data_IF_796882894531
#
_entry.id   IF_796882894531
#
_cell.length_a   1.000
_cell.length_b   1.000
_cell.length_c   1.000
_cell.angle_alpha   90.00
_cell.angle_beta   90.00
_cell.angle_gamma   90.00
#
_symmetry.space_group_name_H-M   'P 1'
#
loop_
_entity.id
_entity.type
_entity.pdbx_description
1 polymer ?
#
# COMPACT_ATOMS: atom_id res chain seq x y z
N UNK A 1 6.89 -11.94 -25.30
CA UNK A 1 7.29 -12.72 -24.35
C UNK A 1 8.82 -13.18 -24.13
N UNK A 2 9.20 -12.66 -22.86
CA UNK A 2 10.54 -12.73 -22.35
C UNK A 2 10.81 -12.60 -21.03
N UNK A 3 11.12 -14.23 -20.99
CA UNK A 3 11.75 -14.84 -19.90
C UNK A 3 13.22 -14.60 -19.45
N UNK A 4 13.63 -13.82 -18.12
CA UNK A 4 14.64 -13.95 -17.71
C UNK A 4 14.82 -14.40 -16.67
N UNK A 5 15.40 -15.68 -16.12
CA UNK A 5 15.66 -16.11 -14.41
C UNK A 5 16.90 -15.83 -14.11
N UNK A 6 16.68 -14.87 -13.05
CA UNK A 6 17.89 -15.01 -11.89
C UNK A 6 18.53 -13.88 -11.97
N UNK A 7 18.44 -12.84 -11.28
CA UNK A 7 19.24 -11.47 -11.02
C UNK A 7 18.53 -11.20 -10.25
N UNK A 8 19.53 -10.58 -9.14
CA UNK A 8 18.49 -9.74 -7.73
C UNK A 8 18.12 -8.58 -7.94
N UNK A 9 17.07 -8.37 -7.83
CA UNK A 9 16.72 -6.84 -8.08
C UNK A 9 14.78 -6.33 -8.67
N UNK A 10 14.73 -7.98 -9.52
CA UNK A 10 13.40 -8.01 -10.27
C UNK A 10 12.31 -8.61 -9.22
N UNK A 11 10.81 -7.49 -9.31
CA UNK A 11 9.54 -8.33 -8.81
C UNK A 11 9.52 -9.28 -9.56
N UNK A 12 8.82 -10.66 -9.57
CA UNK A 12 8.39 -11.26 -10.44
C UNK A 12 7.55 -10.87 -11.43
N UNK A 13 6.53 -11.74 -12.50
CA UNK A 13 5.74 -11.26 -13.31
C UNK A 13 4.24 -10.91 -12.92
N UNK A 14 4.22 -9.59 -13.00
CA UNK A 14 2.51 -9.20 -12.10
C UNK A 14 2.00 -8.29 -13.31
N UNK A 15 0.75 -7.39 -12.59
CA UNK A 15 0.38 -7.04 -13.48
C UNK A 15 0.01 -5.31 -12.21
N UNK A 16 0.23 -4.24 -12.65
CA UNK A 16 0.02 -2.78 -11.98
C UNK A 16 -1.00 -2.35 -12.54
N UNK A 17 -1.88 -1.92 -11.34
CA UNK A 17 -3.24 -1.32 -11.80
C UNK A 17 -2.75 0.11 -11.12
N UNK A 18 -3.07 1.29 -11.62
CA UNK A 18 -2.84 2.41 -10.95
C UNK A 18 -4.61 3.32 -11.65
N UNK A 19 -5.00 3.81 -10.18
CA UNK A 19 -5.96 4.42 -9.84
C UNK A 19 -5.75 5.53 -9.98
N UNK A 20 -6.97 6.74 -9.71
CA UNK A 20 -6.55 8.05 -9.98
C UNK A 20 -7.25 8.80 -8.85
N UNK A 21 -7.62 7.85 -8.08
CA UNK A 21 -8.21 8.17 -6.16
C UNK A 21 -9.00 7.38 -6.20
N UNK A 22 -10.75 7.54 -6.07
CA UNK A 22 -11.83 6.81 -5.88
C UNK A 22 -12.18 5.91 -7.07
N UNK A 23 -12.15 4.64 -6.77
CA UNK A 23 -12.29 3.80 -8.04
C UNK A 23 -13.34 3.99 -8.97
N UNK A 24 -13.59 4.34 -9.98
CA UNK A 24 -14.85 4.09 -11.03
C UNK A 24 -15.59 2.32 -10.91
N UNK A 25 -16.65 2.37 -11.32
CA UNK A 25 -17.30 1.15 -11.82
C UNK A 25 -16.64 0.03 -12.46
N UNK A 26 -15.61 0.34 -13.61
CA UNK A 26 -14.99 -0.16 -14.57
C UNK A 26 -13.86 -1.10 -13.73
N UNK A 27 -13.28 0.01 -13.32
CA UNK A 27 -11.56 -0.30 -12.22
C UNK A 27 -11.90 -1.51 -11.41
N UNK A 28 -12.88 -1.20 -10.58
CA UNK A 28 -13.53 -2.07 -9.44
C UNK A 28 -13.89 -3.66 -10.23
N UNK A 29 -14.75 -3.37 -11.88
CA UNK A 29 -14.74 -4.74 -12.07
C UNK A 29 -14.02 -5.44 -12.85
N UNK A 30 -12.87 -4.71 -13.54
CA UNK A 30 -11.41 -5.35 -13.55
C UNK A 30 -10.82 -6.34 -12.30
N UNK A 31 -10.98 -5.58 -11.47
CA UNK A 31 -10.47 -6.05 -9.93
C UNK A 31 -10.39 -7.34 -9.49
N UNK A 32 -12.13 -6.84 -9.55
CA UNK A 32 -13.03 -8.20 -8.98
C UNK A 32 -12.65 -9.37 -9.90
N UNK A 33 -13.13 -8.99 -11.46
CA UNK A 33 -13.12 -10.19 -12.26
C UNK A 33 -11.43 -10.77 -12.63
N UNK A 34 -10.24 -10.14 -11.61
CA UNK A 34 -9.05 -10.69 -11.98
C UNK A 34 -8.99 -11.68 -10.37
N UNK A 35 -9.69 -10.85 -9.24
CA UNK A 35 -9.73 -11.17 -8.26
C UNK A 35 -10.41 -12.38 -8.19
N UNK A 36 -11.36 -13.01 -9.15
CA UNK A 36 -12.10 -14.00 -9.38
C UNK A 36 -11.70 -15.34 -9.92
N UNK A 37 -10.99 -15.05 -11.18
CA UNK A 37 -10.74 -15.91 -11.93
C UNK A 37 -9.11 -16.10 -12.04
N UNK A 38 -8.31 -15.26 -11.54
CA UNK A 38 -6.49 -15.79 -10.82
C UNK A 38 -6.31 -16.49 -9.86
N UNK A 39 -5.54 -17.59 -10.18
CA UNK A 39 -5.24 -18.71 -9.17
C UNK A 39 -5.42 -18.19 -7.84
N UNK A 40 -5.76 -18.80 -6.70
CA UNK A 40 -5.10 -18.71 -5.57
C UNK A 40 -3.75 -18.63 -4.91
N UNK A 41 -3.21 -18.83 -5.71
CA UNK A 41 -1.42 -18.75 -5.35
C UNK A 41 -1.28 -17.28 -5.77
N UNK A 42 -2.18 -16.98 -6.87
CA UNK A 42 -1.66 -15.39 -6.92
C UNK A 42 -2.49 -14.00 -6.18
N UNK A 43 -1.40 -13.75 -5.32
CA UNK A 43 -1.88 -12.48 -4.24
C UNK A 43 -1.92 -11.21 -5.15
N UNK A 44 -3.47 -11.21 -4.34
CA UNK A 44 -3.45 -9.48 -5.00
C UNK A 44 -3.06 -8.32 -4.03
N UNK A 45 -2.38 -7.70 -4.16
CA UNK A 45 -1.96 -6.72 -3.22
C UNK A 45 -2.39 -5.26 -3.63
N UNK A 46 -2.44 -4.20 -2.45
CA UNK A 46 -3.34 -3.10 -2.39
C UNK A 46 -2.12 -2.51 -1.68
N UNK A 47 -1.16 -0.91 -2.79
CA UNK A 47 -0.43 0.13 -1.77
C UNK A 47 -1.51 1.09 -1.81
N UNK A 48 -1.68 1.92 -0.92
CA UNK A 48 -2.22 3.16 -0.47
C UNK A 48 -1.82 4.10 0.18
N UNK A 49 -1.61 5.45 0.49
CA UNK A 49 -1.41 6.26 1.37
C UNK A 49 -1.60 5.80 2.47
N UNK A 50 -0.58 6.29 3.14
CA UNK A 50 -0.88 6.25 4.70
C UNK A 50 -1.94 7.27 5.14
N UNK A 51 -2.98 7.54 5.01
CA UNK A 51 -4.16 8.02 5.56
C UNK A 51 -5.27 7.64 5.21
N UNK A 52 -6.64 8.59 5.81
CA UNK A 52 -7.52 8.21 5.87
C UNK A 52 -8.64 7.80 4.49
N UNK A 53 -8.17 8.66 3.56
CA UNK A 53 -8.61 8.41 2.44
C UNK A 53 -8.43 6.90 1.67
N UNK A 54 -6.85 6.84 1.56
CA UNK A 54 -6.28 5.87 1.23
C UNK A 54 -6.62 4.35 1.26
N UNK A 55 -7.19 4.67 3.06
CA UNK A 55 -7.39 3.18 3.38
C UNK A 55 -9.27 3.05 3.55
N UNK A 56 -9.64 3.95 3.21
CA UNK A 56 -11.22 4.16 2.54
C UNK A 56 -11.51 3.81 0.76
N UNK A 57 -10.33 3.82 0.20
CA UNK A 57 -10.09 3.67 -1.30
C UNK A 57 -10.36 1.87 -1.44
N UNK A 58 -9.05 1.83 -0.59
CA UNK A 58 -8.56 0.53 -0.86
C UNK A 58 -10.41 -0.20 -0.01
N UNK A 59 -11.04 0.10 0.92
CA UNK A 59 -12.12 -0.58 1.85
C UNK A 59 -13.12 -1.00 0.77
N UNK A 60 -13.46 0.02 -0.46
CA UNK A 60 -14.59 0.43 -1.17
C UNK A 60 -13.70 -0.90 -2.44
N UNK A 61 -12.44 -1.05 -3.13
CA UNK A 61 -12.15 -2.25 -3.85
C UNK A 61 -12.32 -3.37 -3.05
N UNK A 62 -12.02 -3.31 -1.47
CA UNK A 62 -12.01 -5.29 -0.93
C UNK A 62 -13.64 -5.48 -0.18
N UNK A 63 -13.95 -4.70 0.03
CA UNK A 63 -15.35 -4.66 0.68
C UNK A 63 -16.66 -3.97 -0.14
N UNK A 64 -16.49 -3.40 -1.28
CA UNK A 64 -17.56 -2.75 -2.13
C UNK A 64 -17.82 -1.07 -1.55
N UNK A 65 -18.65 -0.42 -2.49
CA UNK A 65 -19.02 0.71 -1.62
C UNK A 65 -20.72 0.59 -1.14
N UNK A 66 -21.00 1.03 0.09
CA UNK A 66 -21.92 1.07 0.76
C UNK A 66 -22.94 1.98 0.00
N UNK A 67 -22.76 2.80 -1.08
CA UNK A 67 -23.62 3.10 -1.82
C UNK A 67 -24.38 2.52 -2.93
N UNK A 68 -23.38 1.47 -3.26
CA UNK A 68 -23.55 0.59 -4.17
C UNK A 68 -23.93 -0.94 -3.55
N UNK A 69 -24.75 -1.34 -2.21
CA UNK A 69 -24.74 -2.78 -1.80
C UNK A 69 -25.77 -3.86 -2.85
N UNK A 70 -26.56 -2.79 -3.38
CA UNK A 70 -27.26 -3.86 -4.40
C UNK A 70 -26.24 -4.66 -5.53
N UNK A 71 -24.99 -4.22 -6.26
CA UNK A 71 -23.85 -4.54 -7.06
C UNK A 71 -23.07 -4.96 -6.20
N UNK A 72 -23.31 -5.34 -4.73
CA UNK A 72 -21.74 -5.55 -3.94
C UNK A 72 -21.23 -7.05 -4.53
N UNK A 73 -21.68 -8.16 -5.11
CA UNK A 73 -21.26 -9.05 -5.23
C UNK A 73 -20.36 -9.40 -6.75
N UNK A 74 -20.57 -8.51 -7.70
CA UNK A 74 -19.75 -7.91 -8.53
C UNK A 74 -18.67 -7.23 -9.05
N UNK A 75 -18.62 -6.64 -7.62
CA UNK A 75 -17.88 -5.26 -7.76
C UNK A 75 -16.85 -5.28 -6.56
N UNK A 76 -16.47 -6.06 -5.40
CA UNK A 76 -15.83 -6.28 -4.53
C UNK A 76 -14.95 -7.71 -4.26
N UNK A 77 -13.12 -7.26 -4.16
CA UNK A 77 -12.43 -8.31 -4.42
C UNK A 77 -11.88 -8.52 -2.95
N UNK A 78 -12.88 -9.65 -2.78
CA UNK A 78 -12.16 -10.17 -1.06
C UNK A 78 -10.76 -10.26 -0.76
N UNK A 79 -9.78 -10.42 -2.04
CA UNK A 79 -8.61 -11.31 -1.45
C UNK A 79 -8.17 -10.16 -1.87
N UNK A 80 -7.65 -8.69 -1.64
CA UNK A 80 -6.97 -7.76 -1.56
C UNK A 80 -6.29 -7.81 -0.53
N UNK A 81 -4.98 -7.86 -0.44
CA UNK A 81 -4.39 -7.63 0.72
C UNK A 81 -3.75 -6.15 0.59
N UNK A 82 -3.90 -5.47 2.13
CA UNK A 82 -2.99 -3.93 2.21
C UNK A 82 -1.51 -4.78 2.56
N UNK A 83 -0.96 -4.26 1.74
CA UNK A 83 0.72 -4.39 2.02
C UNK A 83 1.34 -2.79 2.90
N UNK A 84 0.16 -1.87 2.65
CA UNK A 84 1.44 -0.62 3.64
C UNK A 84 0.70 0.76 2.44
N UNK A 85 1.07 1.86 2.24
CA UNK A 85 2.27 2.56 3.59
C UNK A 85 1.40 1.83 5.01
N UNK A 86 2.19 1.76 5.94
CA UNK A 86 1.87 1.73 7.01
C UNK A 86 1.98 2.84 7.75
N UNK A 87 1.60 3.58 8.48
CA UNK A 87 1.83 4.80 9.74
C UNK A 87 2.79 4.41 10.80
N UNK A 88 2.32 2.91 11.38
CA UNK A 88 2.90 2.57 12.25
C UNK A 88 4.73 2.34 12.20
N UNK A 89 5.17 2.14 10.43
CA UNK A 89 6.41 1.50 10.17
C UNK A 89 7.09 2.49 9.87
N UNK A 90 6.83 3.87 9.44
CA UNK A 90 7.29 4.70 8.78
C UNK A 90 8.70 4.86 9.80
N UNK A 91 8.40 5.40 11.03
CA UNK A 91 9.98 5.08 11.85
C UNK A 91 10.83 4.11 11.68
N UNK A 92 10.99 3.19 11.37
CA UNK A 92 11.50 2.05 10.86
C UNK A 92 12.10 1.83 9.75
N UNK A 93 11.52 2.91 9.03
CA UNK A 93 11.87 3.34 7.34
C UNK A 93 13.16 4.51 7.36
N UNK A 94 13.41 5.16 8.91
CA UNK A 94 14.06 6.24 9.06
C UNK A 94 13.52 7.69 8.21
N UNK A 95 11.99 7.48 8.33
CA UNK A 95 11.31 8.76 7.53
C UNK A 95 11.11 9.78 9.03
N UNK A 96 11.30 10.76 9.30
CA UNK A 96 10.91 11.55 10.16
C UNK A 96 9.93 11.84 10.38
N UNK A 97 9.02 12.52 11.22
CA UNK A 97 7.68 12.95 11.85
C UNK A 97 7.54 14.44 10.90
N UNK A 98 8.50 14.87 10.90
CA UNK A 98 8.82 16.23 9.90
C UNK A 98 8.95 16.15 8.56
N UNK A 99 8.79 14.94 8.28
CA UNK A 99 8.88 14.60 6.56
C UNK A 99 7.04 14.48 6.12
N UNK A 100 6.66 14.02 7.33
CA UNK A 100 5.06 13.43 7.31
C UNK A 100 4.12 15.05 7.09
N UNK A 101 3.04 14.66 6.61
CA UNK A 101 1.98 15.41 6.52
C UNK A 101 0.99 15.47 7.79
N UNK A 102 1.44 16.52 8.58
CA UNK A 102 0.45 17.08 9.42
C UNK A 102 -1.37 16.51 9.02
N UNK A 103 -2.23 15.72 9.68
CA UNK A 103 -3.51 15.78 9.60
C UNK A 103 -4.80 16.77 9.45
N UNK A 104 -5.10 16.89 8.61
CA UNK A 104 -6.61 18.04 8.43
C UNK A 104 -7.40 17.83 9.31
N UNK A 105 -8.38 18.82 9.69
CA UNK A 105 -10.07 18.28 10.53
C UNK A 105 -10.53 17.27 9.65
N UNK A 106 -10.65 17.54 8.12
CA UNK A 106 -11.22 16.09 7.75
C UNK A 106 -10.19 15.34 7.36
N UNK A 107 -9.19 14.81 7.56
CA UNK A 107 -8.86 13.84 7.74
C UNK A 107 -9.23 12.96 8.66
N UNK A 108 -9.17 13.86 10.21
CA UNK A 108 -10.03 13.69 11.77
C UNK A 108 -11.21 13.16 11.42
N UNK A 109 -11.93 14.01 10.81
CA UNK A 109 -13.51 13.79 10.98
C UNK A 109 -13.84 12.30 9.60
N UNK A 110 -12.68 12.04 8.83
CA UNK A 110 -12.66 10.71 7.82
C UNK A 110 -12.69 9.40 8.98
N UNK A 111 -11.01 9.93 9.79
CA UNK A 111 -10.44 8.81 10.39
C UNK A 111 -11.47 8.45 11.56
N UNK A 112 -12.47 9.16 11.97
CA UNK A 112 -13.09 9.01 13.05
C UNK A 112 -14.70 7.87 12.73
N UNK A 113 -15.19 8.76 11.15
CA UNK A 113 -16.20 8.22 10.72
C UNK A 113 -16.01 6.61 10.11
N UNK A 114 -14.59 6.45 9.83
CA UNK A 114 -14.17 4.87 9.59
C UNK A 114 -14.14 4.19 10.75
N UNK A 115 -13.64 4.82 12.14
CA UNK A 115 -13.63 4.08 13.00
C UNK A 115 -14.66 3.18 13.98
N UNK A 116 -15.80 4.02 13.51
CA UNK A 116 -17.44 3.42 13.66
C UNK A 116 -17.68 2.49 12.74
N UNK A 117 -17.16 2.25 11.59
CA UNK A 117 -17.52 0.72 10.93
C UNK A 117 -17.42 -0.48 11.54
N UNK A 118 -18.57 -1.46 11.62
CA UNK A 118 -18.34 -2.84 12.39
C UNK A 118 -17.06 -3.81 11.82
N UNK A 119 -17.23 -3.63 10.22
CA UNK A 119 -16.17 -4.51 9.06
C UNK A 119 -14.70 -3.85 9.11
N UNK A 120 -14.39 -3.07 9.95
CA UNK A 120 -13.00 -2.63 9.54
C UNK A 120 -12.37 -3.90 10.37
N UNK A 121 -11.11 -4.24 9.51
CA UNK A 121 -10.24 -5.05 9.95
C UNK A 121 -9.45 -4.03 11.11
N UNK A 122 -9.14 -5.21 12.11
CA UNK A 122 -8.23 -4.87 13.06
C UNK A 122 -7.15 -4.52 13.20
N UNK A 123 -6.10 -4.75 12.06
CA UNK A 123 -4.92 -4.20 11.86
C UNK A 123 -5.17 -2.99 11.46
N UNK A 124 -6.32 -2.52 10.45
CA UNK A 124 -6.54 -1.27 9.86
C UNK A 124 -6.81 0.12 10.75
N UNK A 125 -7.38 -1.06 11.67
CA UNK A 125 -8.43 0.57 12.85
C UNK A 125 -7.21 1.08 13.62
N UNK A 126 -6.01 -0.13 13.91
CA UNK A 126 -4.84 0.58 14.55
C UNK A 126 -3.99 1.43 14.04
N UNK A 127 -3.92 1.70 12.23
CA UNK A 127 -3.62 2.19 11.38
C UNK A 127 -3.80 3.34 11.80
N UNK A 128 -5.12 3.71 11.56
CA UNK A 128 -6.10 5.06 12.09
C UNK A 128 -5.76 5.48 13.29
N UNK A 129 -6.48 4.56 14.16
CA UNK A 129 -5.50 5.12 15.86
C UNK A 129 -4.50 5.87 15.97
N UNK A 130 -3.10 5.05 15.23
CA UNK A 130 -1.78 5.72 15.23
C UNK A 130 -1.95 6.74 14.49
N UNK A 131 -2.30 7.16 13.31
CA UNK A 131 -2.42 8.18 12.48
C UNK A 131 -2.80 9.46 13.40
N UNK A 132 -4.22 9.24 13.97
CA UNK A 132 -4.98 10.11 14.84
C UNK A 132 -4.13 10.26 16.38
N UNK A 133 -3.23 9.72 16.83
CA UNK A 133 -2.61 9.73 17.61
C UNK A 133 -1.16 10.36 17.28
N UNK A 134 -0.83 10.20 16.26
CA UNK A 134 0.90 10.75 15.88
C UNK A 134 0.21 12.06 15.08
N UNK A 135 -1.20 12.28 14.74
CA UNK A 135 -1.06 13.80 13.79
C UNK A 135 -0.31 13.89 12.44
N UNK A 136 -0.28 12.87 12.01
CA UNK A 136 0.92 12.61 10.54
C UNK A 136 0.05 11.80 10.33
N UNK A 137 0.11 11.77 8.94
CA UNK A 137 -0.17 11.32 7.55
C UNK A 137 0.89 11.11 6.68
N UNK A 138 0.81 10.02 5.73
CA UNK A 138 2.05 10.28 4.51
C UNK A 138 1.41 9.59 3.19
N UNK A 139 1.89 9.85 2.27
CA UNK A 139 1.83 9.79 0.77
C UNK A 139 2.84 9.09 0.21
N UNK A 140 2.48 7.86 -0.42
CA UNK A 140 3.52 7.01 -0.60
C UNK A 140 4.71 6.73 -1.67
N UNK A 141 4.84 8.30 -2.23
CA UNK A 141 6.14 9.05 -2.37
C UNK A 141 7.12 9.60 -1.43
N UNK A 142 6.71 9.32 0.10
CA UNK A 142 7.65 9.44 1.17
C UNK A 142 8.56 8.67 0.85
N UNK A 143 8.44 7.47 1.08
CA UNK A 143 9.37 6.03 1.05
C UNK A 143 10.25 5.79 -0.31
N UNK A 144 10.12 6.78 -1.70
CA UNK A 144 10.77 6.50 -2.85
C UNK A 144 11.85 7.65 -2.63
N UNK A 145 11.32 9.46 -1.39
CA UNK A 145 12.44 9.70 -1.24
C UNK A 145 13.62 9.21 -0.38
N UNK A 146 13.01 8.91 0.73
CA UNK A 146 13.44 8.79 1.81
C UNK A 146 14.67 8.27 1.80
N UNK A 147 15.46 7.39 0.56
CA UNK A 147 16.80 6.98 0.33
C UNK A 147 17.48 7.58 -0.73
N UNK A 148 17.10 9.08 -1.19
CA UNK A 148 17.82 9.59 -1.77
C UNK A 148 18.55 10.44 -0.70
N UNK A 149 18.33 9.99 0.42
CA UNK A 149 18.39 11.91 1.45
C UNK A 149 19.37 10.67 2.73
N UNK A 150 20.06 9.42 2.42
CA UNK A 150 20.86 8.74 3.49
C UNK A 150 22.09 9.82 2.85
N UNK A 151 22.45 10.75 3.96
CA UNK A 151 24.00 11.48 4.48
C UNK A 151 25.31 11.09 3.29
N UNK A 152 24.89 12.43 3.08
CA UNK A 152 26.32 13.01 2.74
C UNK A 152 27.12 13.04 3.66
N UNK A 153 27.97 12.22 4.73
CA UNK A 153 28.94 11.89 5.71
C UNK A 153 29.61 11.15 5.91
N UNK A 154 30.71 11.39 4.40
CA UNK A 154 31.82 10.22 4.14
C UNK A 154 32.26 9.99 2.97
N UNK A 155 33.45 10.55 2.91
CA UNK A 155 34.22 10.48 1.11
C UNK A 155 34.16 8.98 0.27
N UNK A 156 32.74 9.14 -0.27
CA UNK A 156 32.87 8.28 -1.64
C UNK A 156 32.94 9.33 -2.97
N UNK A 157 33.43 8.72 -3.59
CA UNK A 157 33.57 8.61 -5.27
C UNK A 157 32.84 9.46 -6.03
N UNK A 158 32.36 9.88 -7.11
CA UNK A 158 30.98 10.38 -8.15
C UNK A 158 31.10 9.31 -8.92
N UNK A 159 31.71 7.87 -9.06
CA UNK A 159 31.94 7.05 -10.24
C UNK A 159 31.88 5.56 -9.64
N UNK A 160 31.20 5.39 -8.66
CA UNK A 160 30.92 3.59 -8.13
C UNK A 160 29.25 3.54 -8.90
N UNK A 161 29.15 2.82 -9.64
CA UNK A 161 28.04 2.82 -10.56
C UNK A 161 26.77 1.82 -9.37
N UNK A 162 27.11 1.28 -8.78
CA UNK A 162 26.31 0.90 -8.15
C UNK A 162 24.62 2.06 -7.63
N UNK A 163 23.62 1.82 -8.76
CA UNK A 163 22.59 1.83 -8.74
C UNK A 163 21.61 2.32 -7.63
N UNK A 164 22.04 3.35 -7.33
CA UNK A 164 20.79 3.82 -6.02
C UNK A 164 19.35 2.48 -6.33
N UNK A 165 19.27 1.72 -5.57
CA UNK A 165 18.29 0.88 -5.54
C UNK A 165 16.60 1.71 -5.26
N UNK A 166 16.10 1.61 -6.04
CA UNK A 166 14.85 2.45 -5.92
C UNK A 166 14.31 2.17 -4.49
N UNK A 167 14.17 3.16 -3.50
CA UNK A 167 13.74 2.69 -2.25
C UNK A 167 12.49 1.81 -2.19
N UNK A 168 11.26 2.61 -2.32
CA UNK A 168 9.72 2.05 -3.12
C UNK A 168 10.02 0.73 -3.38
N UNK A 169 11.06 0.22 -4.43
CA UNK A 169 11.24 -1.28 -4.96
C UNK A 169 11.53 -2.02 -3.66
N UNK A 170 12.75 -1.57 -3.15
CA UNK A 170 13.18 -2.43 -2.19
C UNK A 170 12.13 -2.55 -1.14
N UNK A 171 11.45 -1.80 -0.42
CA UNK A 171 10.39 -2.21 0.10
C UNK A 171 9.01 -2.57 -0.24
N UNK A 172 8.62 -2.51 -1.35
CA UNK A 172 7.47 -3.76 -2.35
C UNK A 172 8.31 -5.30 -1.94
N UNK A 173 9.49 -5.36 -2.73
CA UNK A 173 9.92 -6.19 -2.56
C UNK A 173 10.02 -7.14 -1.42
N UNK A 174 10.51 -6.11 -0.19
CA UNK A 174 10.08 -6.94 1.63
C UNK A 174 8.66 -7.55 1.46
N UNK A 175 7.92 -6.68 1.43
CA UNK A 175 6.88 -6.67 1.47
C UNK A 175 6.00 -8.04 0.79
N UNK A 176 6.63 -8.25 -0.60
CA UNK A 176 6.01 -9.20 -1.00
C UNK A 176 6.36 -10.46 -1.00
N UNK A 177 8.00 -10.37 -0.45
CA UNK A 177 8.33 -11.19 0.19
C UNK A 177 8.04 -11.97 1.17
N UNK A 178 7.29 -11.24 2.25
CA UNK A 178 6.79 -11.32 4.01
C UNK A 178 5.26 -12.44 3.60
N UNK A 179 4.93 -11.51 2.72
CA UNK A 179 3.11 -12.48 2.07
C UNK A 179 3.55 -13.65 1.38
N UNK A 180 4.38 -13.83 0.59
CA UNK A 180 4.52 -15.22 -0.12
C UNK A 180 4.99 -16.29 0.49
N UNK A 181 6.10 -15.85 1.38
CA UNK A 181 6.37 -16.74 2.91
C UNK A 181 5.29 -17.29 3.91
N UNK A 182 4.59 -16.13 4.08
CA UNK A 182 2.85 -16.33 5.27
C UNK A 182 2.30 -17.48 4.10
N UNK A 183 2.08 -17.38 2.96
CA UNK A 183 1.09 -18.38 2.05
C UNK A 183 1.76 -19.74 2.01
N UNK A 184 3.00 -19.94 1.83
CA UNK A 184 3.88 -21.41 2.14
C UNK A 184 3.51 -21.97 3.31
N UNK A 185 3.37 -21.23 4.26
CA UNK A 185 3.31 -22.07 5.86
C UNK A 185 1.93 -22.48 6.26
N UNK A 186 1.08 -21.69 5.94
CA UNK A 186 -0.39 -22.20 6.10
C UNK A 186 -0.83 -23.10 4.91
#
# INVERSE_FOLDING_TARGET
>A
MQLSRGGNGHCGQGIIITGKGYPDVATRQLVCTLADNLPASVSIMALVDADPYGIDILSVYKYGSAAMSHEHSTLAAPRIEWIGVFSSELSSLCIDKDDMVPITKHDEKKAVSMLRKRNLPKTWSREIQHMLYTRRKAEIEIIARAAVETHNSGCRSPNDPKRAENSLVAYLMQKIRTITNTVRQS
#
